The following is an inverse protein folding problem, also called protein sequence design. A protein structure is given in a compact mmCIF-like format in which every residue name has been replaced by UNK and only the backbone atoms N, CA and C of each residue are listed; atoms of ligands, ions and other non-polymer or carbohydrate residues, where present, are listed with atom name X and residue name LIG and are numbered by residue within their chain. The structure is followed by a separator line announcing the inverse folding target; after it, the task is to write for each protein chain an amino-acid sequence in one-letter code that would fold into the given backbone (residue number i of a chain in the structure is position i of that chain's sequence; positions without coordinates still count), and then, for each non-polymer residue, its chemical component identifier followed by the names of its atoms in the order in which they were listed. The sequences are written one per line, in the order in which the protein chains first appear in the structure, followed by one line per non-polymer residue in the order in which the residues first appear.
data_IF_889219682987
#
_entry.id   IF_889219682987
#
_cell.length_a   1.000
_cell.length_b   1.000
_cell.length_c   1.000
_cell.angle_alpha   90.00
_cell.angle_beta   90.00
_cell.angle_gamma   90.00
#
_symmetry.space_group_name_H-M   'P 1'
#
loop_
_entity.id
_entity.type
_entity.pdbx_description
1 polymer ?
#
# COMPACT_ATOMS: atom_id res chain seq x y z
N UNK A 1 -4.40 11.37 10.28
CA UNK A 1 -3.05 11.78 9.53
C UNK A 1 -3.15 12.00 8.39
N UNK A 2 -2.10 13.33 7.81
CA UNK A 2 -2.10 13.62 6.24
C UNK A 2 -1.01 12.66 5.85
N UNK A 3 -1.30 13.06 4.23
CA UNK A 3 -0.62 12.42 3.24
C UNK A 3 -0.98 13.73 2.44
N UNK A 4 0.78 13.76 2.14
CA UNK A 4 0.79 14.86 0.71
C UNK A 4 0.17 14.20 -0.10
N UNK A 5 -0.58 15.62 -1.17
CA UNK A 5 -0.96 15.15 -2.64
C UNK A 5 -0.92 13.79 -3.31
N UNK A 6 0.30 13.98 -3.83
CA UNK A 6 1.32 13.50 -4.38
C UNK A 6 0.89 11.74 -3.82
N UNK A 7 0.82 11.22 -2.43
CA UNK A 7 0.48 10.11 -2.17
C UNK A 7 -0.83 10.03 -1.46
N UNK A 8 -2.03 10.81 -1.70
CA UNK A 8 -3.23 10.35 -1.70
C UNK A 8 -3.60 8.63 -1.95
N UNK A 9 -2.84 8.07 -2.46
CA UNK A 9 -3.19 6.80 -3.23
C UNK A 9 -2.81 5.52 -1.97
N UNK A 10 -1.77 6.02 -1.01
CA UNK A 10 -1.49 5.49 -0.26
C UNK A 10 -2.82 4.91 1.08
N UNK A 11 -3.54 5.58 0.91
CA UNK A 11 -5.14 5.28 1.68
C UNK A 11 -6.32 5.15 1.27
N UNK A 12 -7.37 4.16 2.02
CA UNK A 12 -8.55 4.07 1.31
C UNK A 12 -9.24 4.42 2.50
N UNK A 13 -10.77 4.41 2.46
CA UNK A 13 -11.65 5.54 3.27
C UNK A 13 -11.38 6.63 2.86
N UNK A 14 -12.77 7.46 3.58
CA UNK A 14 -13.05 8.57 3.30
C UNK A 14 -11.83 9.50 3.54
N UNK A 15 -11.45 10.69 2.96
CA UNK A 15 -10.54 11.69 3.31
C UNK A 15 -10.83 12.39 4.54
N UNK A 16 -11.80 12.94 4.35
CA UNK A 16 -12.42 13.76 6.25
C UNK A 16 -13.07 12.82 7.15
N UNK A 17 -12.71 11.12 7.06
CA UNK A 17 -12.95 10.30 7.95
C UNK A 17 -12.64 11.16 9.43
N UNK A 18 -13.39 10.72 10.55
CA UNK A 18 -13.18 11.31 12.00
C UNK A 18 -11.85 10.29 12.39
N UNK A 19 -11.59 8.97 11.98
CA UNK A 19 -10.61 8.23 12.19
C UNK A 19 -9.76 7.96 11.18
N UNK A 20 -8.51 7.50 11.97
CA UNK A 20 -7.48 7.17 10.80
C UNK A 20 -6.47 6.15 11.47
N UNK A 21 -6.80 4.74 11.30
CA UNK A 21 -5.66 3.23 11.01
C UNK A 21 -4.61 3.78 10.30
N UNK A 22 -3.01 3.61 11.00
CA UNK A 22 -2.02 3.49 9.55
C UNK A 22 -1.17 2.36 10.05
N UNK A 23 -1.05 1.60 8.68
CA UNK A 23 -0.42 0.64 9.20
C UNK A 23 1.22 0.69 8.40
N UNK A 24 2.01 0.52 9.24
CA UNK A 24 3.59 1.02 8.91
C UNK A 24 3.94 -1.01 8.70
N UNK A 25 4.55 -0.65 7.18
CA UNK A 25 4.38 -2.17 6.73
C UNK A 25 5.79 -2.43 5.97
N UNK A 26 6.22 -3.78 5.85
CA UNK A 26 7.41 -4.17 5.08
C UNK A 26 6.82 -4.98 3.96
N UNK A 27 6.79 -5.05 2.90
CA UNK A 27 6.62 -5.90 2.03
C UNK A 27 6.86 -7.24 1.71
N UNK A 28 8.47 -7.15 2.45
CA UNK A 28 8.53 -8.82 2.65
C UNK A 28 8.66 -9.33 4.40
N UNK A 29 8.38 -8.68 4.94
CA UNK A 29 7.82 -9.24 6.13
C UNK A 29 6.21 -10.00 6.22
N UNK A 30 6.47 -11.15 6.89
CA UNK A 30 5.45 -12.17 6.54
C UNK A 30 4.42 -11.61 7.95
N UNK A 31 4.69 -10.96 8.82
CA UNK A 31 3.97 -10.29 10.01
C UNK A 31 2.95 -9.49 8.71
N UNK A 32 3.66 -8.29 7.94
CA UNK A 32 3.01 -7.21 7.69
C UNK A 32 2.10 -7.94 6.34
N UNK A 33 2.59 -8.90 5.46
CA UNK A 33 1.69 -9.69 4.39
C UNK A 33 0.47 -10.11 5.95
N UNK A 34 0.68 -11.10 6.60
CA UNK A 34 -0.66 -11.86 7.25
C UNK A 34 -1.43 -10.59 8.00
N UNK A 35 -1.19 -9.20 8.22
CA UNK A 35 -2.16 -8.44 9.18
C UNK A 35 -2.92 -7.38 7.94
N UNK A 36 -2.11 -7.35 6.89
CA UNK A 36 -2.85 -6.46 5.70
C UNK A 36 -3.80 -7.44 4.85
N UNK A 37 -3.73 -8.53 4.51
CA UNK A 37 -4.04 -9.50 3.70
C UNK A 37 -5.77 -9.69 4.90
N UNK A 38 -5.08 -10.17 6.23
CA UNK A 38 -6.34 -10.07 7.03
C UNK A 38 -7.47 -9.09 6.94
N UNK A 39 -6.96 -7.81 7.03
CA UNK A 39 -7.58 -6.98 7.25
C UNK A 39 -8.19 -6.40 5.90
N UNK A 40 -7.45 -6.60 4.78
CA UNK A 40 -8.15 -6.39 3.28
C UNK A 40 -8.96 -7.49 2.77
N UNK A 41 -9.46 -8.77 3.26
CA UNK A 41 -10.36 -9.79 3.42
C UNK A 41 -11.28 -9.57 4.55
N UNK A 42 -11.15 -9.22 5.68
CA UNK A 42 -12.38 -8.90 6.50
C UNK A 42 -12.75 -7.82 6.75
N UNK A 43 -12.16 -6.45 6.79
CA UNK A 43 -12.39 -5.45 7.19
C UNK A 43 -12.77 -4.25 6.16
N UNK A 44 -11.73 -4.58 4.92
CA UNK A 44 -12.23 -3.49 3.54
C UNK A 44 -13.66 -3.66 3.18
N UNK A 45 -14.27 -4.38 3.35
CA UNK A 45 -15.59 -4.73 3.23
C UNK A 45 -16.29 -3.58 3.94
N UNK A 46 -15.99 -3.35 5.52
CA UNK A 46 -16.68 -3.13 6.05
C UNK A 46 -16.25 -1.63 6.38
N UNK A 47 -15.28 -0.86 5.48
CA UNK A 47 -14.89 0.56 5.30
C UNK A 47 -15.56 0.69 3.71
N UNK A 48 -15.43 -0.05 2.62
CA UNK A 48 -15.61 0.92 1.76
C UNK A 48 -16.45 0.30 0.88
N UNK A 49 -17.80 -0.58 1.61
CA UNK A 49 -19.21 -0.70 0.47
C UNK A 49 -20.21 0.36 0.59
N UNK A 50 -20.88 0.19 -0.29
CA UNK A 50 -22.05 1.73 0.12
C UNK A 50 -22.68 1.57 1.46
N UNK A 51 -23.28 0.64 2.17
CA UNK A 51 -23.66 0.83 3.73
C UNK A 51 -23.00 -0.02 4.94
N UNK A 52 -21.61 0.00 4.05
CA UNK A 52 -20.38 -0.53 5.03
C UNK A 52 -20.76 0.41 6.39
N UNK A 53 -20.51 -0.77 7.55
CA UNK A 53 -20.89 -0.25 9.08
C UNK A 53 -19.46 1.22 9.32
N UNK A 54 -18.03 1.13 8.74
CA UNK A 54 -17.38 2.45 9.20
C UNK A 54 -17.11 3.09 7.99
N UNK A 55 -18.18 2.92 6.65
CA UNK A 55 -18.01 3.88 5.62
C UNK A 55 -18.23 5.61 6.10
N UNK A 56 -17.01 6.10 5.36
CA UNK A 56 -17.20 7.76 6.19
C UNK A 56 -16.40 7.90 7.61
N UNK A 57 -16.24 6.65 8.43
CA UNK A 57 -15.94 7.31 9.49
C UNK A 57 -14.30 6.73 10.13
N UNK A 58 -13.90 6.02 8.86
CA UNK A 58 -12.65 5.44 9.01
C UNK A 58 -12.15 5.29 7.83
N UNK A 59 -10.63 6.06 8.08
CA UNK A 59 -9.19 6.10 6.58
C UNK A 59 -8.44 5.25 7.38
N UNK A 60 -7.93 4.51 6.53
CA UNK A 60 -6.74 3.62 6.29
C UNK A 60 -5.46 3.73 5.54
N UNK A 61 -4.13 4.24 5.97
CA UNK A 61 -3.37 4.16 5.58
C UNK A 61 -2.12 3.17 5.55
N UNK A 62 -2.09 3.05 3.78
CA UNK A 62 -0.82 1.95 4.56
C UNK A 62 0.73 2.87 4.28
N UNK A 63 1.94 2.74 5.12
CA UNK A 63 3.02 3.56 5.32
C UNK A 63 4.23 2.24 5.17
N UNK A 64 4.50 2.45 3.92
CA UNK A 64 5.72 1.61 3.12
C UNK A 64 6.95 2.20 4.34
N UNK A 65 7.63 0.70 4.84
CA UNK A 65 9.02 0.82 5.46
C UNK A 65 9.72 -0.01 5.34
N UNK A 66 10.76 -0.23 4.62
CA UNK A 66 11.63 -0.95 3.80
C UNK A 66 12.61 -1.28 5.10
N UNK A 67 12.71 -2.48 5.54
CA UNK A 67 13.52 -2.98 6.61
C UNK A 67 14.59 -3.89 6.03
N UNK A 68 16.32 -2.74 6.76
CA UNK A 68 17.58 -3.13 5.39
C UNK A 68 17.87 -4.48 6.26
N UNK A 69 17.33 -5.07 6.95
CA UNK A 69 17.44 -6.72 6.88
C UNK A 69 16.65 -7.70 5.83
N UNK A 70 15.84 -6.78 5.16
CA UNK A 70 15.45 -7.93 4.05
C UNK A 70 15.72 -7.09 2.37
N UNK A 71 16.96 -7.90 1.92
CA UNK A 71 17.92 -7.03 1.12
C UNK A 71 17.24 -6.53 0.01
N UNK A 72 16.02 -7.17 -0.29
CA UNK A 72 15.11 -6.64 -1.91
C UNK A 72 14.34 -6.03 -1.31
N UNK A 73 13.49 -5.93 -0.23
CA UNK A 73 12.57 -4.82 0.58
C UNK A 73 12.40 -3.62 -0.62
N UNK A 74 13.48 -3.06 -0.26
CA UNK A 74 13.67 -1.71 -0.85
C UNK A 74 13.21 -1.47 -2.29
N UNK A 75 13.31 -2.24 -3.50
CA UNK A 75 12.93 -2.44 -4.59
C UNK A 75 11.33 -2.81 -5.07
N UNK A 76 10.55 -3.54 -3.97
CA UNK A 76 8.76 -3.78 -3.95
C UNK A 76 8.25 -2.35 -3.14
N UNK A 77 8.94 -1.65 -2.83
CA UNK A 77 8.80 -0.62 -1.90
C UNK A 77 8.86 0.57 -3.12
N UNK A 78 9.76 1.01 -3.58
CA UNK A 78 10.05 1.67 -4.82
C UNK A 78 8.68 1.32 -6.35
N UNK A 79 8.57 -0.24 -6.37
CA UNK A 79 7.96 -0.71 -7.44
C UNK A 79 6.24 -0.20 -6.87
N UNK A 80 5.41 0.05 -5.86
CA UNK A 80 4.29 0.30 -5.16
C UNK A 80 4.27 1.90 -4.74
N UNK A 81 4.97 2.56 -4.72
CA UNK A 81 5.21 3.95 -4.69
C UNK A 81 5.25 4.41 -6.11
N UNK A 82 5.66 4.11 -6.79
CA UNK A 82 6.06 3.77 -8.34
C UNK A 82 4.00 3.84 -8.88
N UNK A 83 3.33 2.79 -8.83
CA UNK A 83 2.18 2.54 -8.16
C UNK A 83 1.15 3.94 -7.86
N UNK A 84 1.75 4.13 -6.87
CA UNK A 84 0.89 4.51 -6.10
C UNK A 84 0.88 6.58 -7.03
N UNK A 85 2.11 7.03 -7.46
CA UNK A 85 2.51 7.76 -8.79
C UNK A 85 1.51 8.02 -9.70
N UNK A 86 1.36 6.64 -10.43
CA UNK A 86 0.19 6.52 -11.44
C UNK A 86 -0.78 6.28 -10.76
N UNK A 87 -1.55 6.20 -10.10
CA UNK A 87 -2.88 6.08 -9.68
C UNK A 87 -4.00 7.30 -9.80
N UNK A 88 -4.85 7.12 -10.35
CA UNK A 88 -5.87 7.83 -10.57
C UNK A 88 -5.81 9.04 -9.39
N UNK A 89 -5.88 10.29 -9.48
CA UNK A 89 -6.06 11.27 -8.83
C UNK A 89 -7.73 11.46 -8.44
N UNK A 90 -8.58 10.63 -8.42
CA UNK A 90 -9.88 10.84 -8.35
C UNK A 90 -10.34 10.44 -7.15
N UNK A 91 -10.89 11.01 -6.03
CA UNK A 91 -11.40 10.83 -4.99
C UNK A 91 -11.85 9.92 -4.87
N UNK A 92 -13.22 9.10 -5.49
CA UNK A 92 -13.46 7.84 -5.40
C UNK A 92 -12.86 7.00 -5.43
N UNK A 93 -12.15 6.93 -6.46
CA UNK A 93 -11.38 5.53 -6.71
C UNK A 93 -10.22 5.62 -5.92
N UNK A 94 -9.46 6.23 -5.00
CA UNK A 94 -8.56 6.38 -4.22
C UNK A 94 -9.02 5.97 -2.40
N UNK A 95 -10.35 6.51 -2.50
CA UNK A 95 -11.05 6.20 -1.23
C UNK A 95 -11.81 4.65 -1.17
N UNK A 96 -11.45 4.29 -2.58
CA UNK A 96 -12.02 2.65 -2.48
C UNK A 96 -11.56 2.15 -3.09
N UNK A 97 -11.08 0.33 -1.82
CA UNK A 97 -9.81 -0.78 -1.88
C UNK A 97 -9.87 -1.18 -3.30
N UNK A 98 -10.96 -1.32 -3.96
CA UNK A 98 -11.42 -2.33 -5.00
C UNK A 98 -10.91 -1.19 -6.54
N UNK A 99 -10.98 -0.15 -6.09
CA UNK A 99 -10.24 0.87 -7.20
C UNK A 99 -9.22 2.07 -7.06
N UNK A 100 -8.58 1.72 -5.88
CA UNK A 100 -7.05 2.49 -5.96
C UNK A 100 -5.86 1.29 -6.12
N UNK A 101 -5.43 1.73 -7.28
CA UNK A 101 -4.04 1.31 -7.44
C UNK A 101 -3.53 0.62 -6.83
N UNK A 102 -3.06 1.24 -6.36
CA UNK A 102 -1.41 1.16 -5.24
C UNK A 102 -2.03 0.08 -4.16
N UNK A 103 -3.89 0.30 -3.46
CA UNK A 103 -3.94 -0.57 -2.59
C UNK A 103 -4.03 -2.22 -3.52
N UNK A 104 -4.32 -2.59 -4.49
CA UNK A 104 -4.64 -3.63 -5.11
C UNK A 104 -2.84 -4.12 -5.62
N UNK A 105 -1.66 -3.59 -6.12
CA UNK A 105 -0.57 -3.60 -5.85
C UNK A 105 0.00 -3.91 -4.49
N UNK A 106 -0.41 -3.18 -4.01
CA UNK A 106 -0.16 -3.56 -2.52
C UNK A 106 -0.16 -5.16 -1.74
N UNK A 107 -1.61 -5.68 -2.14
CA UNK A 107 -2.48 -7.30 -1.62
C UNK A 107 -1.26 -7.84 -2.66
N UNK A 108 -0.91 -7.33 -4.03
CA UNK A 108 -0.39 -8.46 -5.05
C UNK A 108 0.65 -8.86 -4.44
N UNK A 109 1.80 -7.54 -4.28
CA UNK A 109 3.35 -7.66 -3.74
C UNK A 109 2.61 -8.83 -2.32
N UNK A 110 2.01 -8.59 -1.41
CA UNK A 110 1.94 -9.44 0.19
C UNK A 110 1.90 -10.65 -0.03
N UNK A 111 0.89 -11.18 -1.15
CA UNK A 111 0.71 -12.16 -1.61
C UNK A 111 1.55 -13.20 -2.37
N UNK A 112 2.52 -12.47 -3.22
CA UNK A 112 3.45 -12.77 -4.55
C UNK A 112 5.29 -12.84 -3.29
N UNK A 113 4.78 -12.42 -1.92
CA UNK A 113 6.27 -11.74 -0.91
C UNK A 113 7.95 -13.02 -0.94
N UNK A 114 7.12 -14.36 -1.13
CA UNK A 114 7.79 -15.17 -1.23
C UNK A 114 8.93 -15.23 -2.37
N UNK A 115 8.42 -15.18 -3.57
CA UNK A 115 8.92 -14.89 -4.86
C UNK A 115 10.46 -13.59 -4.51
N UNK A 116 10.80 -12.95 -3.54
CA UNK A 116 11.61 -11.91 -3.20
C UNK A 116 11.92 -12.35 -2.24
N UNK A 117 11.91 -13.19 -1.46
CA UNK A 117 12.07 -13.56 -0.18
C UNK A 117 13.42 -13.57 -0.31
N UNK A 118 15.10 -13.41 1.08
CA UNK A 118 16.91 -13.26 -0.09
C UNK A 118 17.08 -14.82 -0.76
N UNK A 119 16.26 -15.85 0.14
CA UNK A 119 16.70 -17.41 -0.48
C UNK A 119 16.47 -16.91 -1.82
N UNK A 120 15.20 -16.35 -2.77
CA UNK A 120 14.96 -16.64 -3.99
C UNK A 120 15.43 -15.60 -4.93
N UNK A 121 15.60 -14.43 -4.02
CA UNK A 121 16.37 -13.42 -4.73
C UNK A 121 17.68 -13.09 -4.84
N UNK A 122 17.84 -13.89 -3.80
CA UNK A 122 19.74 -14.31 -3.97
C UNK A 122 20.50 -14.12 -5.07
N UNK A 123 20.10 -14.77 -6.18
CA UNK A 123 20.78 -14.74 -7.55
C UNK A 123 20.75 -13.62 -8.58
N UNK A 124 19.18 -12.61 -8.38
CA UNK A 124 18.59 -11.82 -9.30
C UNK A 124 19.82 -10.76 -9.01
N UNK A 125 19.94 -9.72 -10.33
CA UNK A 125 20.34 -8.60 -10.30
C UNK A 125 19.27 -7.14 -9.94
N UNK A 126 19.11 -6.48 -9.32
CA UNK A 126 18.05 -4.85 -9.30
C UNK A 126 17.18 -5.08 -10.51
N UNK A 127 18.01 -4.81 -11.50
CA UNK A 127 17.14 -4.82 -12.81
C UNK A 127 16.47 -6.24 -13.31
N UNK A 128 17.06 -7.60 -13.07
CA UNK A 128 16.20 -8.11 -13.10
C UNK A 128 14.65 -8.46 -12.27
N UNK A 129 15.06 -8.07 -11.08
CA UNK A 129 13.90 -7.96 -9.55
C UNK A 129 12.87 -6.59 -10.26
N UNK A 130 13.41 -5.52 -10.61
CA UNK A 130 12.61 -4.74 -11.36
C UNK A 130 11.92 -5.09 -12.14
N UNK A 131 12.68 -5.72 -13.29
CA UNK A 131 11.48 -6.13 -14.72
C UNK A 131 10.23 -6.78 -13.81
N UNK A 132 11.00 -7.97 -13.27
CA UNK A 132 9.48 -9.07 -12.12
C UNK A 132 8.49 -8.43 -11.56
N UNK A 133 8.99 -7.02 -10.79
CA UNK A 133 7.74 -6.41 -10.47
C UNK A 133 7.18 -5.55 -11.29
N UNK A 134 7.53 -5.24 -12.44
CA UNK A 134 7.05 -4.53 -13.66
C UNK A 134 6.08 -5.80 -14.20
N UNK A 135 6.43 -6.77 -14.69
CA UNK A 135 5.98 -7.77 -14.77
C UNK A 135 4.26 -8.05 -14.35
N UNK A 136 4.81 -8.14 -12.79
CA UNK A 136 3.85 -7.97 -11.96
C UNK A 136 2.69 -7.04 -11.76
N UNK A 137 3.07 -6.07 -11.53
CA UNK A 137 2.13 -4.43 -12.03
C UNK A 137 1.70 -4.33 -13.46
N UNK A 138 2.18 -5.11 -14.00
CA UNK A 138 0.78 -5.36 -15.81
C UNK A 138 0.21 -6.26 -15.54
N UNK A 139 0.10 -7.16 -14.70
CA UNK A 139 -0.62 -8.83 -14.95
C UNK A 139 -1.71 -7.90 -13.81
N UNK A 140 -1.56 -7.53 -13.19
CA UNK A 140 -2.33 -6.73 -12.05
C UNK A 140 -3.17 -5.34 -12.23
N UNK A 141 -2.83 -4.35 -13.08
CA UNK A 141 -3.28 -3.48 -13.58
C UNK A 141 -3.45 -2.91 -14.90
N UNK A 142 -2.64 -3.47 -15.65
CA UNK A 142 -2.80 -3.46 -16.74
C UNK A 142 -4.05 -3.79 -17.74
N UNK A 143 -4.28 -3.62 -19.03
CA UNK A 143 -5.56 -3.82 -19.85
C UNK A 143 -6.50 -5.17 -20.15
N UNK A 144 -5.27 -6.17 -20.38
CA UNK A 144 -5.37 -7.38 -20.38
C UNK A 144 -6.37 -8.01 -19.36
N UNK A 145 -5.79 -7.30 -17.74
CA UNK A 145 -6.38 -7.83 -16.34
C UNK A 145 -7.50 -7.02 -16.01
N UNK A 146 -8.24 -6.75 -17.12
CA UNK A 146 -9.53 -5.58 -17.16
C UNK A 146 -10.44 -5.96 -18.46
N UNK A 147 -10.46 -7.25 -18.70
CA UNK A 147 -11.68 -7.72 -20.02
C UNK A 147 -13.20 -7.65 -19.54
N UNK A 148 -13.58 -6.33 -18.65
CA UNK A 148 -15.05 -6.36 -18.46
C UNK A 148 -15.18 -4.99 -18.22
N UNK A 149 -14.93 -4.26 -19.10
CA UNK A 149 -14.97 -2.75 -19.23
C UNK A 149 -15.19 -1.90 -18.00
N UNK A 150 -14.11 -2.37 -17.24
CA UNK A 150 -13.73 -1.67 -15.42
C UNK A 150 -12.91 -0.16 -15.68
N UNK A 151 -13.03 1.22 -15.77
CA UNK A 151 -12.29 2.16 -15.84
C UNK A 151 -10.77 1.53 -15.44
N UNK A 152 -9.44 1.78 -16.40
CA UNK A 152 -7.85 1.49 -15.59
C UNK A 152 -8.26 2.32 -14.20
N UNK A 153 -7.24 2.00 -13.43
CA UNK A 153 -7.20 2.22 -12.47
C UNK A 153 -5.43 2.91 -12.12
N UNK A 154 -4.85 3.20 -13.03
CA UNK A 154 -3.92 4.58 -13.34
C UNK A 154 -4.20 5.45 -14.57
N UNK A 155 -3.64 6.29 -14.20
CA UNK A 155 -3.56 7.37 -15.20
C UNK A 155 -2.08 7.27 -16.00
N UNK A 156 -2.23 6.88 -17.29
CA UNK A 156 -0.97 7.80 -18.41
C UNK A 156 -1.29 8.06 -19.21
N UNK A 157 0.13 8.70 -19.53
CA UNK A 157 0.27 9.58 -20.87
C UNK A 157 -0.47 8.95 -21.99
N UNK A 158 -1.18 9.35 -22.94
CA UNK A 158 -1.22 8.76 -24.31
C UNK A 158 0.05 7.78 -25.40
N UNK A 159 -0.56 7.16 -25.51
CA UNK A 159 0.73 6.28 -25.88
C UNK A 159 1.40 5.57 -25.00
N UNK A 160 1.55 5.90 -23.76
CA UNK A 160 2.24 5.31 -22.59
C UNK A 160 1.96 4.11 -22.41
N UNK A 161 2.69 3.24 -22.25
CA UNK A 161 2.68 1.66 -21.33
C UNK A 161 2.87 1.37 -20.14
N UNK A 162 2.36 0.62 -18.88
CA UNK A 162 2.09 1.04 -17.77
C UNK A 162 3.77 0.05 -18.00
N UNK A 163 4.18 -0.28 -18.69
CA UNK A 163 5.84 -1.35 -18.39
C UNK A 163 6.67 0.58 -18.41
N UNK A 164 6.27 1.10 -19.54
CA UNK A 164 7.20 2.19 -19.58
C UNK A 164 7.19 3.28 -18.36
N UNK A 165 5.96 3.35 -17.99
CA UNK A 165 5.70 4.11 -16.93
C UNK A 165 6.03 3.97 -15.55
N UNK A 166 6.40 2.35 -15.10
CA UNK A 166 6.85 2.31 -14.02
C UNK A 166 8.72 2.10 -13.76
N UNK A 167 8.41 1.29 -15.14
CA UNK A 167 10.22 1.34 -15.63
C UNK A 167 10.69 2.76 -15.27
N UNK A 168 10.02 3.81 -15.72
CA UNK A 168 10.52 5.26 -15.65
C UNK A 168 10.76 6.29 -14.68
N UNK A 169 9.65 5.54 -13.22
CA UNK A 169 9.51 5.66 -12.11
C UNK A 169 10.62 5.05 -10.93
N UNK A 170 11.06 4.09 -11.71
CA UNK A 170 12.19 2.97 -10.75
C UNK A 170 13.42 2.58 -11.20
N UNK A 171 13.65 3.18 -12.47
CA UNK A 171 15.11 3.01 -12.79
C UNK A 171 16.11 3.99 -12.06
N UNK A 172 17.13 3.28 -11.91
CA UNK A 172 18.25 3.97 -11.60
C UNK A 172 19.03 5.09 -12.63
N UNK A 173 19.20 6.30 -11.90
CA UNK A 173 19.99 7.40 -12.75
C UNK A 173 21.44 6.93 -13.00
N UNK A 174 22.66 7.84 -13.01
CA UNK A 174 23.58 8.17 -13.30
C UNK A 174 24.44 7.88 -12.04
N UNK A 175 25.58 7.02 -11.78
CA UNK A 175 26.37 7.03 -10.47
C UNK A 175 25.00 6.98 -9.10
N UNK A 176 25.36 7.89 -8.17
CA UNK A 176 24.06 7.83 -7.25
C UNK A 176 22.99 8.17 -7.58
N UNK A 177 22.70 8.97 -8.29
CA UNK A 177 21.07 9.35 -8.41
C UNK A 177 19.86 8.99 -7.89
N UNK A 178 20.02 7.92 -7.82
CA UNK A 178 19.31 7.06 -7.74
C UNK A 178 18.22 6.75 -8.22
N UNK A 179 16.65 5.91 -7.95
CA UNK A 179 15.17 6.63 -8.88
C UNK A 179 14.21 7.46 -8.46
N UNK A 180 14.01 7.85 -9.54
CA UNK A 180 12.71 9.07 -9.51
C UNK A 180 11.65 8.87 -8.57
N UNK A 181 11.31 7.59 -8.08
CA UNK A 181 10.49 7.35 -6.79
C UNK A 181 11.78 7.57 -5.13
N UNK A 182 12.90 7.63 -5.22
CA UNK A 182 13.41 7.71 -4.09
C UNK A 182 12.44 8.78 -3.28
N UNK A 183 12.79 10.23 -3.54
CA UNK A 183 12.01 11.31 -2.87
C UNK A 183 10.68 10.86 -1.93
N UNK A 184 10.10 9.68 -2.22
CA UNK A 184 8.38 9.74 -1.75
C UNK A 184 8.88 8.16 -0.54
N UNK A 185 9.78 7.67 -0.93
CA UNK A 185 10.64 6.67 -0.71
C UNK A 185 11.17 7.33 0.83
N UNK A 186 11.85 8.17 0.83
CA UNK A 186 12.61 9.26 1.80
C UNK A 186 11.36 9.37 2.58
N UNK A 187 10.51 10.38 1.88
CA UNK A 187 9.19 10.72 2.59
C UNK A 187 8.90 9.78 3.99
N UNK A 188 8.44 8.39 3.28
CA UNK A 188 7.52 7.72 4.34
C UNK A 188 8.48 7.14 5.05
N UNK A 189 9.97 6.98 5.12
CA UNK A 189 10.58 6.42 5.80
C UNK A 189 11.58 7.20 6.85
N UNK A 190 11.03 9.08 6.71
CA UNK A 190 11.09 9.97 7.47
C UNK A 190 10.26 9.76 8.30
N UNK A 191 8.78 9.70 8.04
CA UNK A 191 7.64 9.68 9.40
C UNK A 191 7.67 8.36 9.97
N UNK A 192 8.50 7.52 9.49
CA UNK A 192 8.18 6.28 10.18
C UNK A 192 9.26 6.51 11.24
N UNK A 193 10.47 6.90 10.73
CA UNK A 193 11.60 7.46 11.95
C UNK A 193 11.00 8.40 12.59
N UNK A 194 10.55 9.47 12.70
CA UNK A 194 9.54 10.57 13.60
C UNK A 194 9.11 9.79 14.27
N UNK A 195 8.25 8.26 14.06
CA UNK A 195 7.30 8.25 15.13
C UNK A 195 7.79 7.03 15.58
N UNK A 196 9.20 6.65 15.72
CA UNK A 196 9.96 5.69 16.34
C UNK A 196 9.66 3.89 15.58
N UNK A 197 9.49 4.06 14.18
CA UNK A 197 9.21 2.52 13.85
C UNK A 197 10.19 1.63 13.47
N UNK A 198 9.95 1.13 14.28
CA UNK A 198 11.57 -0.35 14.26
C UNK A 198 10.40 -1.83 13.88
N UNK A 199 9.89 -2.19 14.28
CA UNK A 199 9.09 -3.50 13.74
C UNK A 199 8.45 -3.31 12.66
N UNK A 200 7.96 -4.31 11.90
CA UNK A 200 6.90 -4.04 11.40
C UNK A 200 6.18 -5.43 11.34
N UNK A 201 4.79 -5.72 11.23
CA UNK A 201 4.02 -4.52 11.53
C UNK A 201 4.12 -3.64 12.57
N UNK A 202 3.62 -2.19 12.64
CA UNK A 202 3.38 -1.69 13.52
C UNK A 202 1.87 -0.91 12.93
N UNK A 203 1.10 -0.71 14.08
CA UNK A 203 -0.29 -0.01 13.33
C UNK A 203 -0.28 1.50 14.74
N UNK A 204 -0.08 2.56 14.09
CA UNK A 204 -1.08 3.37 14.69
C UNK A 204 -2.65 3.86 14.83
N UNK A 205 -3.18 4.25 15.66
CA UNK A 205 -4.65 4.38 16.06
C UNK A 205 -4.48 6.02 16.35
N UNK A 206 -5.21 7.13 15.25
CA UNK A 206 -5.26 8.29 15.56
C UNK A 206 -3.95 8.95 15.67
N UNK A 207 -2.89 8.51 15.15
CA UNK A 207 -1.39 9.00 15.10
C UNK A 207 -0.78 8.58 16.31
N UNK A 208 -1.17 7.93 16.93
CA UNK A 208 -0.73 7.49 18.54
C UNK A 208 -0.33 5.37 17.94
N UNK A 209 0.70 4.59 18.48
CA UNK A 209 1.33 3.26 18.45
C UNK A 209 0.13 2.31 18.87
N UNK A 210 -0.59 1.94 18.44
CA UNK A 210 -1.58 0.73 19.34
C UNK A 210 -0.64 -0.84 18.93
N UNK A 211 -0.25 -0.55 20.42
CA UNK A 211 0.21 -2.06 20.69
C UNK A 211 -0.69 -3.16 20.97
N UNK A 212 -1.56 -2.81 21.33
CA UNK A 212 -2.91 -4.26 20.95
C UNK A 212 -3.44 -4.57 19.69
N UNK A 213 -3.32 -4.28 18.63
CA UNK A 213 -3.25 -4.26 17.14
C UNK A 213 -2.60 -5.76 17.14
N UNK A 214 -2.45 -6.77 17.04
CA UNK A 214 -2.17 -8.29 16.55
C UNK A 214 -2.18 -8.37 14.76
N UNK A 215 -0.85 -8.91 14.47
CA UNK A 215 -0.72 -9.23 12.88
C UNK A 215 -1.61 -10.31 12.58
N UNK A 216 -2.13 -11.19 14.27
CA UNK A 216 -3.00 -12.33 14.04
C UNK A 216 -4.28 -12.13 14.05
N UNK A 217 -4.85 -10.58 14.23
CA UNK A 217 -6.14 -10.25 14.70
C UNK A 217 -7.35 -10.72 14.17
N UNK A 218 -8.20 -11.39 14.39
CA UNK A 218 -9.53 -12.13 14.14
C UNK A 218 -10.55 -11.20 13.23
N UNK A 219 -11.44 -11.49 12.76
CA UNK A 219 -12.33 -10.58 12.42
C UNK A 219 -13.10 -9.54 13.60
N UNK A 220 -13.68 -10.47 13.77
CA UNK A 220 -14.14 -10.12 15.86
C UNK A 220 -13.23 -9.47 16.36
N UNK A 221 -12.09 -9.70 16.30
CA UNK A 221 -11.02 -9.02 17.25
C UNK A 221 -11.01 -7.63 16.39
N UNK A 222 -11.06 -7.33 15.17
CA UNK A 222 -10.66 -6.08 14.55
C UNK A 222 -11.96 -5.37 14.90
N UNK A 223 -13.58 -6.41 14.37
CA UNK A 223 -14.59 -5.54 14.84
C UNK A 223 -15.04 -5.10 15.94
N UNK A 224 -14.38 -5.25 17.16
CA UNK A 224 -14.40 -5.33 18.39
C UNK A 224 -13.72 -3.90 18.80
N UNK A 225 -12.22 -3.92 18.09
CA UNK A 225 -10.84 -2.70 18.39
C UNK A 225 -12.13 -1.27 17.84
N UNK A 226 -12.65 -1.72 16.22
CA UNK A 226 -13.58 -0.33 16.14
C UNK A 226 -14.77 -0.13 16.63
N UNK A 227 -15.10 -0.87 16.89
CA UNK A 227 -16.86 -0.10 17.43
C UNK A 227 -16.43 0.28 19.00
N UNK A 228 -15.27 -0.19 19.99
CA UNK A 228 -15.20 0.38 21.37
C UNK A 228 -14.51 1.91 20.73
N UNK A 229 -13.82 2.00 19.79
CA UNK A 229 -13.18 3.70 18.87
C UNK A 229 -13.66 4.32 18.26
N UNK A 230 -15.18 3.79 17.30
CA UNK A 230 -15.86 4.75 16.45
C UNK A 230 -17.28 4.11 17.02
N UNK A 231 -17.50 5.37 18.03
CA UNK A 231 -18.74 5.39 18.61
C UNK A 231 -20.35 5.38 17.50
N UNK A 232 -20.86 4.63 17.49
CA UNK A 232 -21.99 5.20 16.18
C UNK A 232 -22.32 5.80 16.23
N UNK A 233 -22.58 7.09 15.79
CA UNK A 233 -23.49 8.14 15.93
C UNK A 233 -24.79 8.23 16.05
N UNK A 234 -25.41 8.67 17.25
CA UNK A 234 -26.53 7.75 17.72
C UNK A 234 -27.81 8.02 16.61
N UNK A 235 -28.30 6.94 16.24
CA UNK A 235 -29.13 6.98 15.29
C UNK A 235 -30.52 7.39 15.57
#
# INVERSE_FOLDING_TARGET
MALPPSLQALSIGARDATNTLEFYLDYLCPFSAKILLNFHEQIVPLVCGENARYRGQLRVVIRPVPQPWHASSTLLHETALAIARLAHDNREMLENAYTNAFWHFSIALMRSAESWFDENARSKTPDQMRAELVSLAVTILGDDARKAGNKPLVHLPDGETLTNAVHSWTRVGKGNDGSRIVPDLKYCVKIGRQNGIHVTPTALWNGVVEPSISSSFSKEQWMNFLDERIPRANM
#
